data_IF_030927652625
#
_entry.id   IF_030927652625
#
_cell.length_a   1.000
_cell.length_b   1.000
_cell.length_c   1.000
_cell.angle_alpha   90.00
_cell.angle_beta   90.00
_cell.angle_gamma   90.00
#
_symmetry.space_group_name_H-M   'P 1'
#
loop_
_entity.id
_entity.type
_entity.pdbx_description
1 polymer ?
#
# COMPACT_ATOMS: atom_id res chain seq x y z
N UNK A 1 -6.33 -12.57 16.03
CA UNK A 1 -6.66 -11.49 15.76
C UNK A 1 -5.19 -10.23 16.09
N UNK A 2 -3.78 -11.04 16.76
CA UNK A 2 -2.68 -10.21 16.70
C UNK A 2 -2.04 -10.01 15.32
N UNK A 3 -2.10 -10.91 14.30
CA UNK A 3 -1.29 -10.76 13.07
C UNK A 3 -2.02 -9.34 12.33
N UNK A 4 -3.57 -9.38 12.24
CA UNK A 4 -4.46 -8.14 11.61
C UNK A 4 -3.93 -6.89 12.18
N UNK A 5 -4.14 -7.16 13.63
CA UNK A 5 -3.85 -5.92 14.20
C UNK A 5 -2.11 -5.18 14.11
N UNK A 6 -1.17 -6.30 13.99
CA UNK A 6 0.21 -6.16 13.92
C UNK A 6 0.60 -5.30 12.56
N UNK A 7 -0.31 -5.74 11.45
CA UNK A 7 -0.05 -5.17 10.05
C UNK A 7 -0.60 -3.99 10.28
N UNK A 8 -1.79 -3.73 10.82
CA UNK A 8 -2.21 -2.40 10.38
C UNK A 8 -1.31 -1.55 11.13
N UNK A 9 -0.60 -1.56 12.40
CA UNK A 9 -0.40 -0.44 13.27
C UNK A 9 1.12 -0.69 12.20
N UNK A 10 1.94 -1.95 12.02
CA UNK A 10 2.68 -1.64 11.39
C UNK A 10 2.92 -0.65 9.62
N UNK A 11 1.79 -0.89 9.00
CA UNK A 11 1.44 0.20 7.84
C UNK A 11 1.63 1.23 8.26
N UNK A 12 0.45 1.73 9.14
CA UNK A 12 0.99 3.27 10.00
C UNK A 12 2.16 3.72 9.87
N UNK A 13 2.73 2.88 10.68
CA UNK A 13 4.76 3.28 11.13
C UNK A 13 5.40 3.42 10.39
N UNK A 14 5.29 2.86 9.08
CA UNK A 14 6.31 2.68 7.68
C UNK A 14 5.81 4.10 7.25
N UNK A 15 4.62 4.06 7.03
CA UNK A 15 3.71 5.43 6.51
C UNK A 15 4.36 6.73 7.36
N UNK A 16 4.10 6.57 8.34
CA UNK A 16 4.56 8.17 9.63
C UNK A 16 6.26 8.52 9.43
N UNK A 17 7.01 6.94 9.09
CA UNK A 17 8.61 7.11 9.00
C UNK A 17 8.73 7.89 7.64
N UNK A 18 7.97 7.47 6.73
CA UNK A 18 8.71 7.87 5.23
C UNK A 18 7.94 9.56 5.50
N UNK A 19 6.57 10.10 6.09
CA UNK A 19 6.28 11.35 6.37
C UNK A 19 7.19 11.98 7.19
N UNK A 20 7.79 11.27 7.56
CA UNK A 20 8.73 12.26 8.11
C UNK A 20 10.16 12.82 7.95
N UNK A 21 10.20 11.49 6.83
CA UNK A 21 12.17 11.76 6.31
C UNK A 21 11.81 12.37 5.24
N UNK A 22 9.88 12.76 4.65
CA UNK A 22 9.59 13.70 3.42
C UNK A 22 9.69 14.99 3.95
N UNK A 23 9.08 15.20 5.33
CA UNK A 23 9.35 16.53 5.91
C UNK A 23 10.53 17.23 5.95
N UNK A 24 11.59 16.46 6.74
CA UNK A 24 13.24 16.74 6.95
C UNK A 24 14.11 16.73 6.15
N UNK A 25 13.54 16.37 4.96
CA UNK A 25 14.42 16.10 3.67
C UNK A 25 13.78 17.52 2.61
N UNK A 26 12.42 17.96 3.22
CA UNK A 26 11.97 18.72 2.32
C UNK A 26 12.79 20.22 1.79
N UNK A 27 13.73 20.88 2.71
CA UNK A 27 14.09 21.88 2.89
C UNK A 27 15.35 21.82 1.70
N UNK A 28 15.48 20.55 1.03
CA UNK A 28 16.81 20.06 0.55
C UNK A 28 16.50 19.79 -0.86
N UNK A 29 15.14 19.60 -1.10
CA UNK A 29 14.36 19.20 -2.24
C UNK A 29 14.46 20.57 -2.84
N UNK A 30 14.77 20.36 -4.13
CA UNK A 30 14.35 21.70 -5.93
C UNK A 30 13.21 22.02 -5.70
N UNK A 31 13.03 23.44 -6.43
CA UNK A 31 11.42 23.80 -6.55
C UNK A 31 10.65 23.07 -7.10
N UNK A 32 10.95 22.90 -7.96
CA UNK A 32 9.99 21.51 -8.71
C UNK A 32 10.49 20.08 -8.92
N UNK A 33 9.81 19.42 -8.65
CA UNK A 33 10.09 17.60 -8.36
C UNK A 33 9.65 17.20 -9.95
N UNK A 34 9.93 16.09 -9.95
CA UNK A 34 9.24 15.16 -11.82
C UNK A 34 8.08 14.49 -10.38
N UNK A 35 6.60 14.35 -11.05
CA UNK A 35 5.67 13.89 -10.24
C UNK A 35 4.83 12.82 -11.61
N UNK A 36 5.22 12.33 -12.58
CA UNK A 36 5.71 11.33 -13.38
C UNK A 36 6.57 11.26 -14.37
N UNK A 37 6.87 9.80 -14.34
CA UNK A 37 7.62 9.31 -15.25
C UNK A 37 7.28 8.14 -16.33
N UNK A 38 7.53 8.10 -17.72
CA UNK A 38 7.76 7.51 -18.40
C UNK A 38 7.84 6.39 -18.47
N UNK A 39 7.43 5.02 -19.62
CA UNK A 39 8.04 4.02 -19.53
C UNK A 39 9.29 3.67 -19.81
N UNK A 40 10.01 4.11 -19.81
CA UNK A 40 11.56 4.23 -19.86
C UNK A 40 11.75 4.73 -18.92
N UNK A 41 10.94 5.35 -17.71
CA UNK A 41 11.76 5.79 -16.22
C UNK A 41 12.18 7.58 -16.26
N UNK A 42 12.35 8.36 -17.47
CA UNK A 42 12.56 9.46 -17.46
C UNK A 42 11.67 9.90 -17.13
N UNK A 43 11.77 11.36 -16.55
CA UNK A 43 10.78 12.14 -15.72
C UNK A 43 9.98 13.19 -16.98
N UNK A 44 8.95 12.95 -17.41
CA UNK A 44 7.75 13.84 -18.31
C UNK A 44 7.28 14.72 -17.78
N UNK A 45 7.08 15.09 -16.25
CA UNK A 45 6.14 15.46 -16.36
C UNK A 45 6.77 16.38 -14.54
N UNK A 46 6.78 17.92 -14.47
CA UNK A 46 7.12 17.96 -13.34
C UNK A 46 6.09 18.84 -12.34
N UNK A 47 6.27 19.10 -11.02
CA UNK A 47 5.65 20.31 -10.75
C UNK A 47 6.37 21.15 -9.25
N UNK A 48 5.59 21.65 -8.34
CA UNK A 48 6.64 22.38 -7.32
C UNK A 48 6.37 21.60 -6.36
N UNK A 49 7.65 21.66 -5.25
CA UNK A 49 8.00 20.84 -4.45
C UNK A 49 6.53 20.02 -3.52
N UNK A 50 5.63 21.38 -3.00
CA UNK A 50 4.58 21.40 -2.47
C UNK A 50 3.73 19.99 -2.81
N UNK A 51 3.44 19.69 -4.13
CA UNK A 51 2.81 18.88 -4.57
C UNK A 51 2.98 17.40 -3.77
N UNK A 52 4.47 17.07 -3.83
CA UNK A 52 5.22 15.72 -3.51
C UNK A 52 4.74 15.56 -1.34
N UNK A 53 4.26 16.50 -1.08
CA UNK A 53 3.97 16.62 0.40
C UNK A 53 2.15 16.39 0.06
N UNK A 54 1.59 16.98 -0.79
CA UNK A 54 0.23 16.96 -1.06
C UNK A 54 -0.22 15.45 -1.45
N UNK A 55 0.50 14.67 -2.39
CA UNK A 55 0.68 13.36 -2.85
C UNK A 55 0.58 12.30 -1.60
N UNK A 56 2.18 12.98 -1.05
CA UNK A 56 2.45 11.52 0.13
C UNK A 56 1.03 12.03 1.29
N UNK A 57 0.83 13.09 1.72
CA UNK A 57 -0.37 12.90 2.47
C UNK A 57 -1.67 12.61 2.33
N UNK A 58 -1.76 12.43 0.62
CA UNK A 58 -3.14 11.67 0.21
C UNK A 58 -3.33 9.93 0.73
N UNK A 59 -1.71 9.57 1.33
CA UNK A 59 -1.68 8.09 1.15
C UNK A 59 -2.66 7.69 2.61
N UNK A 60 -2.40 8.61 3.50
CA UNK A 60 -3.34 8.30 4.70
C UNK A 60 -4.64 7.90 4.59
N UNK A 61 -5.54 9.18 3.51
CA UNK A 61 -6.84 8.46 3.41
C UNK A 61 -6.80 6.71 2.42
N UNK A 62 -5.65 6.12 1.62
CA UNK A 62 -5.80 4.94 1.28
C UNK A 62 -5.86 3.97 2.43
N UNK A 63 -4.68 4.51 3.49
CA UNK A 63 -4.78 3.76 4.74
C UNK A 63 -6.03 3.25 5.52
N UNK A 64 -6.71 4.75 5.49
CA UNK A 64 -8.02 4.80 6.39
C UNK A 64 -8.93 3.86 5.58
N UNK A 65 -9.27 4.08 4.44
CA UNK A 65 -9.92 3.17 3.58
C UNK A 65 -10.05 1.51 4.00
N UNK A 66 -8.76 1.05 3.67
CA UNK A 66 -8.41 -0.24 4.52
C UNK A 66 -8.59 -0.51 5.99
N UNK A 67 -8.08 0.35 6.72
CA UNK A 67 -8.22 0.07 7.85
C UNK A 67 -10.27 0.12 8.63
N UNK A 68 -10.89 1.05 7.94
CA UNK A 68 -12.64 1.04 7.80
C UNK A 68 -12.69 0.15 7.50
N UNK A 69 -12.43 -0.42 6.18
CA UNK A 69 -12.64 -1.20 5.25
C UNK A 69 -13.05 -2.53 6.69
N UNK A 70 -11.57 -3.37 7.27
CA UNK A 70 -11.47 -3.83 8.13
C UNK A 70 -11.81 -4.33 9.26
N UNK A 71 -11.73 -3.05 9.30
CA UNK A 71 -12.40 -2.80 11.20
C UNK A 71 -14.30 -3.26 10.67
N UNK A 72 -15.04 -2.82 9.65
CA UNK A 72 -16.22 -2.29 10.23
C UNK A 72 -17.14 -3.70 8.83
N UNK A 73 -15.78 -4.36 8.42
CA UNK A 73 -16.51 -5.49 7.42
C UNK A 73 -17.65 -6.21 8.27
N UNK A 74 -17.90 -7.03 9.44
CA UNK A 74 -18.83 -7.89 9.95
C UNK A 74 -20.34 -6.74 9.98
N UNK A 75 -19.97 -5.30 9.81
CA UNK A 75 -21.48 -4.82 9.82
C UNK A 75 -21.84 -4.71 8.63
N UNK A 76 -20.74 -4.48 7.54
CA UNK A 76 -21.07 -4.57 6.05
C UNK A 76 -22.02 -5.86 5.37
N UNK A 77 -21.04 -6.88 5.58
CA UNK A 77 -21.34 -8.40 5.38
C UNK A 77 -23.12 -8.79 6.03
N UNK A 78 -23.33 -8.35 7.04
CA UNK A 78 -24.48 -8.47 7.75
C UNK A 78 -25.69 -7.34 7.25
N UNK A 79 -25.08 -6.03 6.90
CA UNK A 79 -26.07 -5.11 5.78
C UNK A 79 -26.35 -5.87 4.43
N UNK A 80 -25.58 -6.09 3.87
CA UNK A 80 -25.57 -6.85 2.38
C UNK A 80 -26.19 -8.47 2.53
N UNK A 81 -26.99 -8.54 3.59
CA UNK A 81 -27.10 -10.41 3.98
C UNK A 81 -26.34 -11.30 3.45
N UNK A 82 -25.25 -11.06 3.35
CA UNK A 82 -24.69 -12.44 2.74
C UNK A 82 -23.82 -12.83 4.51
N UNK A 83 -24.06 -14.50 4.25
CA UNK A 83 -24.33 -14.92 5.86
C UNK A 83 -22.37 -15.75 5.70
N UNK A 84 -21.36 -14.75 6.22
CA UNK A 84 -20.66 -15.59 5.94
C UNK A 84 -20.06 -16.11 7.45
N UNK A 85 -18.94 -17.15 7.69
CA UNK A 85 -18.85 -17.69 8.55
C UNK A 85 -17.67 -16.77 9.25
N UNK A 86 -17.28 -16.78 10.29
CA UNK A 86 -16.39 -16.51 11.28
C UNK A 86 -14.97 -16.69 11.07
N UNK A 87 -14.75 -17.51 10.26
CA UNK A 87 -13.24 -18.04 9.19
C UNK A 87 -12.95 -16.75 7.99
N UNK A 88 -14.37 -17.02 7.00
CA UNK A 88 -14.47 -16.16 6.58
C UNK A 88 -13.93 -15.10 6.73
N UNK A 89 -14.92 -14.24 7.21
CA UNK A 89 -14.83 -12.96 8.02
C UNK A 89 -13.47 -12.37 8.77
N UNK A 90 -12.51 -13.47 9.50
CA UNK A 90 -11.24 -13.45 9.81
C UNK A 90 -10.25 -13.45 8.36
N UNK A 91 -10.37 -14.58 7.33
CA UNK A 91 -9.83 -14.18 6.40
C UNK A 91 -9.77 -12.99 5.50
N UNK A 92 -11.08 -12.19 5.07
CA UNK A 92 -11.15 -10.96 4.42
C UNK A 92 -10.51 -9.86 5.07
N UNK A 93 -10.26 -9.97 6.12
CA UNK A 93 -9.77 -9.19 7.69
C UNK A 93 -8.51 -9.03 7.34
N UNK A 94 -7.81 -10.55 7.49
CA UNK A 94 -6.47 -10.53 7.01
C UNK A 94 -5.81 -9.69 5.87
N UNK A 95 -6.61 -10.30 5.08
CA UNK A 95 -6.31 -10.10 3.20
C UNK A 95 -6.72 -8.70 3.04
N UNK A 96 -7.22 -7.38 3.56
CA UNK A 96 -7.46 -6.19 3.56
C UNK A 96 -6.38 -5.47 4.26
N UNK A 97 -5.82 -6.00 5.81
CA UNK A 97 -5.20 -5.71 6.38
C UNK A 97 -3.54 -5.85 5.92
N UNK A 98 -2.95 -7.23 5.00
CA UNK A 98 -2.02 -7.45 4.17
C UNK A 98 -1.71 -6.58 3.28
N UNK A 99 -2.85 -6.29 2.46
CA UNK A 99 -2.64 -5.44 1.47
C UNK A 99 -2.42 -4.06 1.37
N UNK A 100 -2.88 -3.58 2.62
CA UNK A 100 -2.92 -2.30 3.27
C UNK A 100 -1.28 -2.48 3.48
N UNK A 101 -0.40 -3.17 4.08
CA UNK A 101 0.39 -3.17 4.45
C UNK A 101 1.43 -3.42 3.30
N UNK A 102 0.91 -4.05 2.00
CA UNK A 102 1.82 -3.89 0.98
C UNK A 102 1.82 -2.81 0.39
N UNK A 103 1.04 -1.73 0.32
CA UNK A 103 0.40 -0.80 -0.54
C UNK A 103 1.25 0.40 0.32
N UNK A 104 1.08 0.34 1.34
CA UNK A 104 1.72 1.54 2.27
C UNK A 104 3.55 1.56 2.15
N UNK A 105 3.58 -0.15 2.30
CA UNK A 105 5.06 -0.08 2.34
C UNK A 105 5.47 -0.01 0.84
N UNK A 106 5.02 -0.42 -0.10
CA UNK A 106 5.32 0.31 -1.62
C UNK A 106 5.66 1.51 -1.97
N UNK A 107 4.61 2.44 -1.39
CA UNK A 107 4.41 3.97 -1.49
C UNK A 107 5.51 4.32 -0.75
N UNK A 108 5.55 4.28 0.22
CA UNK A 108 6.80 4.77 1.57
C UNK A 108 8.40 4.27 0.53
N UNK A 109 8.12 3.03 0.20
CA UNK A 109 9.73 2.98 -0.12
C UNK A 109 9.95 3.32 -1.51
N UNK A 110 9.02 3.34 -2.15
CA UNK A 110 9.21 4.30 -3.72
C UNK A 110 9.15 5.95 -3.63
N UNK A 111 8.56 6.49 -2.29
CA UNK A 111 8.33 7.91 -2.24
C UNK A 111 10.48 8.05 -1.67
N UNK A 112 10.77 7.05 -0.74
CA UNK A 112 12.11 7.79 -0.43
C UNK A 112 13.19 7.35 -1.32
N UNK A 113 12.84 6.46 -1.89
CA UNK A 113 13.26 5.99 -3.42
C UNK A 113 13.62 7.31 -4.14
N UNK A 114 12.54 7.88 -5.04
CA UNK A 114 12.29 9.18 -5.49
C UNK A 114 13.00 10.41 -5.21
N UNK A 115 12.84 10.79 -3.47
CA UNK A 115 13.79 11.94 -2.76
C UNK A 115 15.10 11.86 -2.88
N UNK A 116 15.60 10.47 -2.72
CA UNK A 116 17.33 9.71 -2.46
C UNK A 116 17.35 10.24 -4.05
N UNK A 117 17.09 9.73 -4.90
CA UNK A 117 17.47 10.24 -5.90
C UNK A 117 17.27 11.47 -6.68
N UNK A 118 16.50 12.18 -6.42
CA UNK A 118 16.67 13.72 -6.52
C UNK A 118 17.64 14.50 -6.05
N UNK A 119 17.99 14.10 -4.47
CA UNK A 119 18.71 14.14 -3.87
C UNK A 119 20.59 14.51 -4.13
N UNK A 120 20.47 12.58 -4.74
CA UNK A 120 22.06 12.60 -5.06
C UNK A 120 22.00 12.80 -6.92
N UNK A 121 20.67 13.36 -7.71
CA UNK A 121 21.42 13.35 -8.65
C UNK A 121 21.51 11.89 -10.05
N UNK A 122 20.98 11.51 -9.08
CA UNK A 122 21.44 9.93 -9.36
C UNK A 122 19.73 8.64 -10.18
N UNK A 123 19.84 8.48 -10.93
CA UNK A 123 18.51 8.05 -11.88
C UNK A 123 18.56 6.53 -11.59
N UNK A 124 17.63 6.17 -10.89
CA UNK A 124 17.57 4.39 -10.53
C UNK A 124 16.18 4.28 -11.27
N UNK A 125 16.43 2.69 -12.01
CA UNK A 125 15.53 2.32 -12.83
C UNK A 125 14.68 1.50 -11.94
N UNK A 126 13.72 2.12 -11.56
CA UNK A 126 12.29 1.73 -10.73
C UNK A 126 11.57 0.93 -11.18
N UNK A 127 11.46 0.57 -12.98
CA UNK A 127 11.12 -0.49 -13.45
C UNK A 127 10.57 -2.12 -12.68
N UNK A 128 11.97 -2.30 -11.91
CA UNK A 128 12.11 -3.39 -11.59
C UNK A 128 11.29 -3.38 -10.51
N UNK A 129 11.31 -2.24 -9.57
CA UNK A 129 10.57 -1.77 -8.19
C UNK A 129 9.07 -2.42 -8.40
N UNK A 130 9.14 -1.31 -9.59
CA UNK A 130 7.32 -1.66 -9.71
C UNK A 130 6.81 -2.93 -10.38
N UNK A 131 7.55 -3.85 -10.54
CA UNK A 131 7.37 -5.55 -11.01
C UNK A 131 6.95 -5.84 -10.37
N UNK A 132 8.09 -5.64 -9.03
CA UNK A 132 7.71 -7.07 -8.30
C UNK A 132 6.99 -6.56 -7.66
N UNK A 133 6.54 -5.33 -6.81
CA UNK A 133 5.36 -5.09 -6.60
C UNK A 133 4.07 -5.36 -6.92
N UNK A 134 3.67 -5.57 -8.30
CA UNK A 134 2.99 -5.93 -8.81
C UNK A 134 2.99 -7.32 -8.87
N UNK A 135 3.76 -8.06 -9.04
CA UNK A 135 3.82 -9.91 -8.59
C UNK A 135 3.52 -10.03 -7.06
N UNK A 136 3.76 -9.05 -6.19
CA UNK A 136 3.50 -9.55 -4.83
C UNK A 136 2.11 -9.49 -4.76
N UNK A 137 1.32 -8.46 -5.25
CA UNK A 137 0.29 -8.01 -5.65
C UNK A 137 -1.10 -8.56 -5.78
N UNK A 138 -0.32 -9.14 -7.08
CA UNK A 138 -0.82 -10.67 -7.65
C UNK A 138 -1.00 -11.94 -6.80
N UNK A 139 0.33 -11.99 -6.22
CA UNK A 139 0.17 -13.43 -5.35
C UNK A 139 -0.38 -13.58 -4.41
N UNK A 140 -0.75 -11.96 -3.34
CA UNK A 140 -1.73 -11.81 -3.30
C UNK A 140 -3.10 -12.50 -3.24
N UNK A 141 -3.53 -11.38 -4.01
CA UNK A 141 -4.38 -11.68 -4.44
C UNK A 141 -5.08 -13.48 -4.85
N UNK A 142 -4.07 -13.78 -5.47
CA UNK A 142 -4.56 -15.54 -6.23
C UNK A 142 -4.60 -16.14 -4.80
N UNK A 143 -3.67 -16.30 -3.68
CA UNK A 143 -3.69 -16.62 -2.89
C UNK A 143 -5.27 -16.51 -1.85
N UNK A 144 -5.68 -15.59 -1.70
CA UNK A 144 -6.85 -15.31 -1.12
C UNK A 144 -7.93 -15.46 -1.28
N UNK A 145 -7.91 -15.69 -3.07
CA UNK A 145 -9.38 -15.99 -4.13
C UNK A 145 -8.80 -17.59 -3.66
N UNK A 146 -7.84 -18.54 -4.15
CA UNK A 146 -7.89 -19.46 -3.66
C UNK A 146 -8.26 -20.32 -2.48
N UNK A 147 -7.89 -20.00 -1.49
CA UNK A 147 -7.87 -20.53 -0.12
C UNK A 147 -9.48 -20.63 0.15
N UNK A 148 -10.41 -20.19 0.29
CA UNK A 148 -11.65 -20.40 0.19
C UNK A 148 -12.09 -21.92 -0.61
N UNK A 149 -11.86 -21.78 -1.56
CA UNK A 149 -12.03 -23.13 -2.74
C UNK A 149 -11.22 -24.22 -2.14
N UNK A 150 -10.34 -23.90 -1.66
CA UNK A 150 -9.67 -25.02 -1.15
C UNK A 150 -10.14 -25.71 0.03
N UNK A 151 -9.91 -24.88 0.74
CA UNK A 151 -11.26 -25.17 2.33
C UNK A 151 -12.20 -26.00 1.95
N UNK A 152 -13.20 -25.32 1.03
CA UNK A 152 -14.33 -25.96 0.80
C UNK A 152 -14.32 -27.51 0.21
N UNK A 153 -13.48 -27.55 -0.92
CA UNK A 153 -13.19 -29.14 -1.14
C UNK A 153 -12.25 -29.98 -0.40
N UNK A 154 -11.95 -29.33 0.70
CA UNK A 154 -11.70 -30.14 2.11
C UNK A 154 -12.28 -31.06 2.94
N UNK A 155 -13.29 -29.65 3.00
CA UNK A 155 -14.63 -29.85 4.33
C UNK A 155 -15.76 -30.54 3.39
N UNK A 156 -15.56 -31.07 2.29
CA UNK A 156 -16.81 -32.35 1.38
C UNK A 156 -15.68 -33.47 1.23
N UNK A 157 -14.39 -33.71 2.15
CA UNK A 157 -14.38 -35.03 1.86
C UNK A 157 -14.38 -35.35 3.28
#
# INVERSE_FOLDING_TARGET
MSKIRSFTILSLLIYLAMMCYTVVTYSKLPTKEPIHYNLAGDADNFADKWVLLLINSAFIVIWLIFFIAGRYYERFAKWSHYNHTPREIRAIKLFLSTLNLEIMSYMSIFTVLEIWQIQHHHQLNLLWFNMIFIIIIGLTLVIFCLLPTIHKMRDSQ
#
